data_IF_529147147417
#
_entry.id   IF_529147147417
#
_cell.length_a   1.000
_cell.length_b   1.000
_cell.length_c   1.000
_cell.angle_alpha   90.00
_cell.angle_beta   90.00
_cell.angle_gamma   90.00
#
_symmetry.space_group_name_H-M   'P 1'
#
loop_
_entity.id
_entity.type
_entity.pdbx_description
1 polymer ?
#
# COMPACT_ATOMS: atom_id res chain seq x y z
N UNK A 1 -25.34 -3.89 18.00
CA UNK A 1 -24.44 -3.12 18.02
C UNK A 1 -24.85 -1.97 18.41
N UNK A 2 -24.11 -0.65 18.98
CA UNK A 2 -24.92 0.34 19.32
C UNK A 2 -25.14 1.30 18.14
N UNK A 3 -26.05 1.98 17.64
CA UNK A 3 -25.94 2.73 16.53
C UNK A 3 -25.11 3.88 16.30
N UNK A 4 -24.15 4.22 15.50
CA UNK A 4 -23.15 5.65 15.33
C UNK A 4 -23.62 6.45 15.63
N UNK A 5 -23.46 7.06 16.59
CA UNK A 5 -23.95 8.74 16.79
C UNK A 5 -23.17 9.78 16.00
N UNK A 6 -23.76 10.52 15.40
CA UNK A 6 -24.05 11.73 14.30
C UNK A 6 -24.70 12.84 14.24
N UNK A 7 -23.81 14.14 14.59
CA UNK A 7 -24.07 15.18 15.07
C UNK A 7 -24.50 15.71 13.56
N UNK A 8 -25.57 16.76 13.41
CA UNK A 8 -25.87 17.67 12.27
C UNK A 8 -25.91 18.82 12.55
N UNK A 9 -25.22 19.89 12.32
CA UNK A 9 -25.18 21.24 12.19
C UNK A 9 -25.14 21.87 10.84
N UNK A 10 -26.06 22.84 10.91
CA UNK A 10 -26.82 23.81 10.03
C UNK A 10 -27.48 24.58 10.32
N UNK A 11 -27.15 25.89 10.00
CA UNK A 11 -28.75 27.27 10.61
C UNK A 11 -29.65 26.86 9.60
N UNK A 12 -29.97 26.50 8.59
CA UNK A 12 -31.12 26.13 8.34
C UNK A 12 -31.68 25.18 8.66
N UNK A 13 -32.77 25.31 8.85
CA UNK A 13 -33.78 24.68 9.40
C UNK A 13 -34.28 23.36 8.61
N UNK A 14 -34.48 23.27 7.68
CA UNK A 14 -34.91 22.54 6.32
C UNK A 14 -33.96 21.07 6.27
N UNK A 15 -32.76 21.94 5.71
CA UNK A 15 -31.90 21.23 5.71
C UNK A 15 -31.24 20.78 6.62
N UNK A 16 -31.14 20.76 7.81
CA UNK A 16 -30.77 20.36 8.80
C UNK A 16 -31.93 19.14 9.13
N UNK A 17 -33.34 19.13 9.32
CA UNK A 17 -34.59 18.62 9.63
C UNK A 17 -34.29 17.30 8.70
N UNK A 18 -34.22 17.65 7.04
CA UNK A 18 -34.26 16.70 6.14
C UNK A 18 -32.94 15.60 6.43
N UNK A 19 -32.01 16.04 6.62
CA UNK A 19 -30.55 15.27 6.33
C UNK A 19 -31.01 14.60 8.46
N UNK A 20 -31.00 15.05 9.33
CA UNK A 20 -31.56 14.00 11.02
C UNK A 20 -32.89 13.46 9.91
N UNK A 21 -33.87 13.12 9.32
CA UNK A 21 -34.78 12.81 8.98
C UNK A 21 -33.86 10.89 8.34
N UNK A 22 -33.29 11.83 6.80
CA UNK A 22 -32.59 10.75 6.42
C UNK A 22 -31.85 10.03 6.99
N UNK A 23 -31.05 10.04 7.86
CA UNK A 23 -30.24 9.23 8.72
C UNK A 23 -30.72 8.74 9.93
N UNK A 24 -31.88 9.13 10.58
CA UNK A 24 -32.83 8.57 11.30
C UNK A 24 -33.72 7.33 10.74
N UNK A 25 -33.79 7.22 9.41
CA UNK A 25 -34.44 6.21 8.35
C UNK A 25 -33.68 5.19 8.52
N UNK A 26 -31.85 5.60 8.18
CA UNK A 26 -31.22 4.69 7.61
C UNK A 26 -30.82 3.39 10.07
N UNK A 27 -31.30 4.08 10.47
CA UNK A 27 -30.68 3.30 11.81
C UNK A 27 -29.89 3.82 12.55
N UNK A 28 -29.23 5.30 12.12
CA UNK A 28 -28.00 6.63 12.86
C UNK A 28 -29.01 7.02 14.39
N UNK A 29 -27.80 7.22 15.40
CA UNK A 29 -28.12 8.18 16.51
C UNK A 29 -27.84 9.71 15.92
N UNK A 30 -29.18 9.82 15.71
CA UNK A 30 -28.61 11.53 15.16
C UNK A 30 -29.29 13.10 15.81
N UNK A 31 -28.36 14.02 16.49
CA UNK A 31 -28.68 14.78 17.16
C UNK A 31 -28.36 16.11 16.22
N UNK A 32 -29.20 16.73 16.10
CA UNK A 32 -29.35 18.13 15.21
C UNK A 32 -29.03 19.38 15.79
N UNK A 33 -28.12 20.30 15.72
CA UNK A 33 -27.73 21.52 16.14
C UNK A 33 -28.29 22.77 15.13
N UNK A 34 -28.61 23.99 15.81
CA UNK A 34 -28.39 25.37 14.62
C UNK A 34 -27.40 25.89 14.93
N UNK A 35 -26.19 25.78 15.76
CA UNK A 35 -25.58 26.59 15.41
C UNK A 35 -24.16 25.97 16.19
N UNK A 36 -22.69 26.28 15.88
CA UNK A 36 -21.39 25.40 16.06
C UNK A 36 -20.87 25.38 17.16
N UNK A 37 -21.54 26.59 18.11
CA UNK A 37 -21.12 26.40 19.60
C UNK A 37 -21.60 25.33 20.34
N UNK A 38 -23.13 25.08 19.91
CA UNK A 38 -23.94 23.78 20.63
C UNK A 38 -23.20 22.98 20.49
N UNK A 39 -23.32 22.08 18.52
CA UNK A 39 -22.47 20.51 18.41
C UNK A 39 -21.08 20.70 19.19
N UNK A 40 -20.27 22.24 19.24
CA UNK A 40 -18.85 21.70 20.26
C UNK A 40 -18.91 21.68 21.38
N UNK A 41 -19.93 22.37 21.90
CA UNK A 41 -20.25 22.12 23.32
C UNK A 41 -21.00 20.84 23.86
N UNK A 42 -21.62 19.95 22.83
CA UNK A 42 -22.18 18.68 22.76
C UNK A 42 -20.96 17.73 22.53
N UNK A 43 -19.82 18.32 21.80
CA UNK A 43 -18.60 17.20 21.38
C UNK A 43 -17.84 17.26 22.53
N UNK A 44 -17.61 17.77 23.17
CA UNK A 44 -16.94 17.66 24.95
C UNK A 44 -17.77 16.71 25.76
N UNK A 45 -19.00 16.08 25.81
CA UNK A 45 -19.87 16.03 26.42
C UNK A 45 -19.82 14.07 26.37
N UNK A 46 -19.59 13.75 25.25
CA UNK A 46 -19.28 12.12 24.81
C UNK A 46 -18.57 11.94 23.37
N UNK A 47 -18.67 11.08 22.94
CA UNK A 47 -18.44 10.03 21.99
C UNK A 47 -19.30 10.28 20.79
N UNK A 48 -18.41 11.13 19.51
CA UNK A 48 -19.39 11.43 18.73
C UNK A 48 -18.47 10.82 17.32
N UNK A 49 -19.16 10.26 16.28
CA UNK A 49 -18.64 9.18 15.27
C UNK A 49 -18.64 10.01 14.10
N UNK A 50 -19.66 10.83 13.85
CA UNK A 50 -19.50 11.87 12.34
C UNK A 50 -19.74 13.02 12.83
N UNK A 51 -19.88 14.33 12.49
CA UNK A 51 -20.23 15.64 12.16
C UNK A 51 -20.60 15.70 10.85
N UNK A 52 -21.78 16.30 10.46
CA UNK A 52 -22.27 17.18 8.89
C UNK A 52 -22.34 18.44 9.15
N UNK A 53 -21.71 18.95 8.76
CA UNK A 53 -21.37 20.73 9.46
C UNK A 53 -21.67 21.86 8.39
N UNK A 54 -22.36 22.51 7.92
CA UNK A 54 -22.40 23.61 7.05
C UNK A 54 -21.33 24.31 7.39
N UNK A 55 -20.45 24.73 6.02
CA UNK A 55 -19.26 25.35 6.13
C UNK A 55 -20.27 27.13 6.87
N UNK A 56 -21.23 27.77 6.22
CA UNK A 56 -21.55 29.11 6.45
C UNK A 56 -22.59 29.09 7.73
N UNK A 57 -22.58 29.27 8.72
CA UNK A 57 -23.10 29.74 9.38
C UNK A 57 -23.07 31.13 10.60
N UNK A 58 -24.12 31.02 11.19
CA UNK A 58 -23.95 31.97 12.01
C UNK A 58 -22.16 32.92 13.00
N UNK A 59 -22.08 32.91 13.94
CA UNK A 59 -20.88 32.98 14.65
C UNK A 59 -19.47 32.37 14.94
N UNK A 60 -20.06 30.80 14.87
CA UNK A 60 -19.03 29.78 14.94
C UNK A 60 -19.20 29.12 13.31
N UNK A 61 -18.52 29.15 12.34
CA UNK A 61 -18.95 28.66 11.21
C UNK A 61 -18.25 27.15 11.11
N UNK A 62 -18.38 26.29 9.77
CA UNK A 62 -18.61 24.56 9.95
C UNK A 62 -16.35 25.07 9.70
N UNK A 63 -15.98 25.17 9.51
CA UNK A 63 -14.40 25.20 9.80
C UNK A 63 -13.79 25.41 11.38
N UNK A 64 -14.25 26.24 12.15
CA UNK A 64 -14.42 26.14 13.47
C UNK A 64 -14.44 25.37 13.68
N UNK A 65 -15.64 24.55 13.74
CA UNK A 65 -16.22 22.86 14.38
C UNK A 65 -15.28 22.23 14.16
N UNK A 66 -15.08 22.04 12.47
CA UNK A 66 -14.02 20.83 11.69
C UNK A 66 -12.55 20.90 12.71
N UNK A 67 -12.01 22.59 13.03
CA UNK A 67 -10.71 22.58 13.63
C UNK A 67 -11.21 22.12 15.08
N UNK A 68 -12.06 22.28 15.94
CA UNK A 68 -12.24 22.11 17.20
C UNK A 68 -12.45 20.93 17.43
N UNK A 69 -13.31 20.34 16.42
CA UNK A 69 -13.79 18.78 16.76
C UNK A 69 -11.71 17.79 16.37
N UNK A 70 -11.54 18.03 15.56
CA UNK A 70 -10.05 17.28 14.78
C UNK A 70 -9.32 17.66 16.01
N UNK A 71 -8.74 18.90 16.84
CA UNK A 71 -8.56 18.67 18.20
C UNK A 71 -8.77 18.09 19.58
N UNK A 72 -9.97 17.67 19.98
CA UNK A 72 -11.10 17.29 20.83
C UNK A 72 -11.06 15.68 20.13
N UNK A 73 -11.09 15.45 19.41
CA UNK A 73 -10.87 13.72 18.96
C UNK A 73 -10.90 13.75 17.00
N UNK A 74 -9.52 13.36 16.98
CA UNK A 74 -8.80 13.21 15.68
C UNK A 74 -9.44 12.12 15.01
N UNK A 75 -10.64 11.07 15.60
CA UNK A 75 -10.91 10.17 14.85
C UNK A 75 -12.15 10.43 14.38
N UNK A 76 -12.83 11.65 14.94
CA UNK A 76 -14.16 11.73 14.28
C UNK A 76 -14.03 12.32 13.35
N UNK A 77 -14.40 11.58 11.96
CA UNK A 77 -14.82 12.05 10.87
C UNK A 77 -15.64 13.41 10.87
N UNK A 78 -15.51 14.13 10.04
CA UNK A 78 -16.18 15.43 9.75
C UNK A 78 -16.41 15.87 8.39
N UNK A 79 -17.68 15.41 7.96
CA UNK A 79 -17.66 16.27 6.50
C UNK A 79 -18.64 17.94 6.40
N UNK A 80 -18.32 18.18 5.36
CA UNK A 80 -18.53 19.58 5.59
C UNK A 80 -19.64 20.09 4.68
N UNK A 81 -20.83 20.40 4.31
CA UNK A 81 -21.76 21.06 3.61
C UNK A 81 -21.72 21.93 3.02
N UNK A 82 -21.69 22.30 1.68
CA UNK A 82 -21.47 23.43 0.86
C UNK A 82 -22.49 24.11 0.28
N UNK A 83 -22.82 24.90 0.15
CA UNK A 83 -23.64 25.67 -1.08
C UNK A 83 -23.19 25.65 -2.73
N UNK A 84 -23.63 25.24 -3.57
CA UNK A 84 -23.18 25.42 -5.11
C UNK A 84 -22.90 26.62 -4.98
N UNK A 85 -21.22 26.31 -5.43
CA UNK A 85 -20.39 27.64 -5.92
C UNK A 85 -19.33 27.70 -5.31
N UNK A 86 -19.28 27.09 -3.96
CA UNK A 86 -17.80 27.46 -3.09
C UNK A 86 -16.93 26.25 -3.11
N UNK A 87 -16.55 25.98 -4.10
CA UNK A 87 -15.63 24.62 -4.86
C UNK A 87 -14.35 25.27 -3.30
N UNK A 88 -13.71 26.75 -3.80
CA UNK A 88 -12.98 26.79 -2.42
C UNK A 88 -12.85 26.87 -1.22
N UNK A 89 -14.05 26.90 -0.50
CA UNK A 89 -14.63 26.11 1.05
C UNK A 89 -14.08 25.24 1.03
N UNK A 90 -14.72 23.77 -0.16
CA UNK A 90 -14.68 22.82 0.19
C UNK A 90 -13.70 22.00 0.61
N UNK A 91 -12.43 22.76 -0.98
CA UNK A 91 -10.90 22.46 -0.63
C UNK A 91 -10.38 22.99 0.49
N UNK A 92 -10.34 24.05 0.96
CA UNK A 92 -10.08 24.80 2.37
C UNK A 92 -9.96 23.88 3.38
N UNK A 93 -11.88 22.98 3.74
CA UNK A 93 -12.24 21.97 4.55
C UNK A 93 -10.95 21.25 4.74
N UNK A 94 -11.13 19.91 3.19
CA UNK A 94 -10.43 19.12 3.38
C UNK A 94 -8.54 19.49 3.41
N UNK A 95 -8.42 20.34 3.32
CA UNK A 95 -6.84 21.32 3.61
C UNK A 95 -7.07 21.01 5.16
N UNK A 96 -7.83 21.02 5.92
CA UNK A 96 -7.93 21.73 7.02
C UNK A 96 -8.10 20.17 7.99
N UNK A 97 -8.61 19.26 7.16
CA UNK A 97 -8.40 17.50 7.80
C UNK A 97 -10.22 17.43 7.34
N UNK A 98 -11.07 17.91 7.21
CA UNK A 98 -12.47 17.41 6.81
C UNK A 98 -12.43 15.81 5.84
N UNK A 99 -12.80 14.69 6.58
CA UNK A 99 -13.16 13.62 5.87
C UNK A 99 -13.24 13.64 3.85
N UNK A 100 -14.68 14.39 3.85
CA UNK A 100 -15.34 14.37 2.25
C UNK A 100 -16.35 16.20 2.73
N UNK A 101 -16.69 16.13 1.91
CA UNK A 101 -17.51 17.32 1.58
C UNK A 101 -18.67 16.89 0.88
N UNK A 102 -19.84 17.97 1.22
CA UNK A 102 -21.21 17.12 0.23
C UNK A 102 -22.12 18.88 0.22
N UNK A 103 -21.84 18.20 -1.14
CA UNK A 103 -22.21 19.66 -1.68
C UNK A 103 -24.56 19.79 -1.72
N UNK A 104 -24.53 21.04 -1.44
CA UNK A 104 -26.21 21.03 -1.48
C UNK A 104 -26.58 21.90 -3.16
N UNK A 105 -27.62 21.50 -3.52
CA UNK A 105 -29.00 20.15 -2.79
C UNK A 105 -28.20 18.80 -3.06
N UNK A 106 -28.45 18.07 -2.20
CA UNK A 106 -27.87 16.81 -1.94
C UNK A 106 -28.91 15.68 -2.21
N UNK A 107 -28.80 14.49 -2.75
CA UNK A 107 -29.18 13.17 -3.19
C UNK A 107 -29.36 12.75 -1.99
N UNK A 108 -30.26 11.76 -1.51
CA UNK A 108 -30.53 10.74 -0.49
C UNK A 108 -29.12 9.97 -0.73
N UNK A 109 -28.81 9.57 -2.29
CA UNK A 109 -28.20 8.40 -2.03
C UNK A 109 -26.75 9.18 -2.09
N UNK A 110 -26.35 9.95 -2.27
CA UNK A 110 -24.80 10.74 -1.96
C UNK A 110 -24.77 11.19 -0.42
N UNK A 111 -25.70 11.34 0.67
CA UNK A 111 -25.74 11.21 2.14
C UNK A 111 -25.37 9.76 2.64
N UNK A 112 -26.04 8.78 1.87
CA UNK A 112 -25.82 7.77 2.89
C UNK A 112 -24.64 7.01 1.97
N UNK A 113 -23.78 7.23 1.21
CA UNK A 113 -23.17 6.90 0.68
C UNK A 113 -21.46 7.42 1.20
N UNK A 114 -21.78 8.93 1.54
CA UNK A 114 -20.68 9.87 2.15
C UNK A 114 -20.54 9.67 3.27
N UNK A 115 -22.01 9.48 4.48
CA UNK A 115 -21.75 8.61 5.53
C UNK A 115 -20.90 7.46 6.27
N UNK A 116 -22.00 6.17 4.96
CA UNK A 116 -21.55 5.25 5.07
C UNK A 116 -19.70 4.87 5.27
N UNK A 117 -19.20 5.84 4.01
CA UNK A 117 -17.99 5.76 3.93
C UNK A 117 -16.86 6.35 5.10
N UNK A 118 -17.26 7.57 6.01
CA UNK A 118 -16.80 8.53 6.64
C UNK A 118 -17.18 7.41 8.11
N UNK A 119 -18.20 6.87 8.29
CA UNK A 119 -18.38 5.73 10.27
C UNK A 119 -17.48 4.83 9.86
N UNK A 120 -17.31 4.20 8.35
CA UNK A 120 -16.18 3.26 8.38
C UNK A 120 -14.53 3.51 8.16
N UNK A 121 -14.69 4.48 7.70
CA UNK A 121 -13.36 5.10 8.37
C UNK A 121 -12.99 5.55 9.74
N UNK A 122 -13.88 6.29 10.15
CA UNK A 122 -13.86 6.58 12.16
C UNK A 122 -13.76 5.35 12.60
N UNK A 123 -14.70 3.99 12.36
CA UNK A 123 -14.64 3.04 12.90
C UNK A 123 -13.15 2.46 12.85
N UNK A 124 -12.37 2.71 11.35
CA UNK A 124 -11.09 1.65 11.81
C UNK A 124 -10.04 2.60 12.02
N UNK A 125 -9.59 4.15 12.09
CA UNK A 125 -9.06 4.73 12.85
C UNK A 125 -9.31 4.50 14.06
N UNK A 126 -10.18 4.65 14.95
CA UNK A 126 -10.47 3.97 16.08
C UNK A 126 -10.06 2.96 16.59
N UNK A 127 -10.12 1.52 15.98
CA UNK A 127 -9.60 0.46 16.09
C UNK A 127 -8.13 0.24 16.01
N UNK A 128 -7.42 1.46 15.19
CA UNK A 128 -6.40 1.24 14.89
C UNK A 128 -5.59 2.19 16.01
N UNK A 129 -6.15 2.79 16.69
CA UNK A 129 -6.18 3.90 18.10
C UNK A 129 -5.71 2.28 18.81
N UNK A 130 -7.14 2.43 19.32
CA UNK A 130 -7.30 1.27 20.31
C UNK A 130 -6.20 0.01 20.51
N UNK A 131 -6.01 -0.74 19.18
CA UNK A 131 -4.63 -1.34 19.14
C UNK A 131 -3.21 -1.12 19.38
N UNK A 132 -3.13 0.63 19.17
CA UNK A 132 -1.66 1.40 19.58
C UNK A 132 -1.85 1.72 20.93
N UNK A 133 -2.81 1.71 21.53
CA UNK A 133 -3.05 1.93 22.97
C UNK A 133 -2.32 0.91 23.93
N UNK A 134 -3.59 -0.55 23.38
CA UNK A 134 -3.06 -1.55 24.15
C UNK A 134 -1.68 -1.84 24.10
N UNK A 135 -1.05 -1.92 22.24
CA UNK A 135 0.86 -2.00 22.22
C UNK A 135 1.14 -0.85 23.08
N UNK A 136 1.22 0.17 23.26
CA UNK A 136 1.53 1.51 24.10
C UNK A 136 1.95 1.01 25.45
N UNK A 137 1.40 -0.23 25.97
CA UNK A 137 1.92 -0.09 27.46
C UNK A 137 3.72 -0.21 27.64
N UNK A 138 4.55 -0.24 26.50
CA UNK A 138 6.09 -0.98 26.90
C UNK A 138 6.49 0.21 25.78
N UNK A 139 7.66 1.46 26.22
CA UNK A 139 8.68 2.03 25.37
C UNK A 139 8.66 1.81 23.31
N UNK A 140 8.98 2.70 22.77
CA UNK A 140 9.45 2.38 21.46
C UNK A 140 9.06 1.35 20.52
N UNK A 141 7.77 1.39 20.26
CA UNK A 141 6.82 1.20 18.59
C UNK A 141 7.80 2.05 17.87
N UNK A 142 8.31 1.64 16.68
CA UNK A 142 8.72 2.06 15.12
C UNK A 142 7.26 2.11 15.12
N UNK A 143 7.10 3.17 14.65
CA UNK A 143 5.87 3.65 13.64
C UNK A 143 5.10 2.83 12.63
N UNK A 144 4.24 1.58 12.79
CA UNK A 144 4.16 1.34 11.81
C UNK A 144 2.71 2.42 11.15
N UNK A 145 2.98 2.54 10.00
CA UNK A 145 1.64 3.50 8.96
C UNK A 145 1.01 2.83 8.62
N UNK A 146 0.16 2.95 8.43
CA UNK A 146 -1.31 2.87 7.64
C UNK A 146 -2.16 1.97 8.72
N UNK A 147 -3.47 2.37 7.95
CA UNK A 147 -4.88 2.20 8.54
C UNK A 147 -6.10 1.48 7.71
N UNK A 148 -5.47 1.09 6.58
CA UNK A 148 -6.06 0.16 5.43
C UNK A 148 -6.78 -0.89 6.42
N UNK A 149 -8.21 -1.87 6.02
CA UNK A 149 -8.44 -3.01 6.45
C UNK A 149 -7.03 -4.65 6.10
N UNK A 150 -6.43 -3.99 4.75
CA UNK A 150 -5.12 -5.03 4.82
C UNK A 150 -4.14 -4.85 6.02
N UNK A 151 -3.94 -3.65 6.28
CA UNK A 151 -3.04 -3.46 7.48
C UNK A 151 -3.59 -4.00 8.62
N UNK A 152 -4.36 -3.58 8.43
CA UNK A 152 -5.08 -4.33 10.17
C UNK A 152 -5.56 -5.41 10.32
N UNK A 153 -5.45 -6.44 9.54
CA UNK A 153 -5.19 -7.76 9.27
C UNK A 153 -3.86 -7.94 9.91
N UNK A 154 -3.01 -7.56 8.65
CA UNK A 154 -1.38 -7.75 9.42
C UNK A 154 -1.27 -7.09 11.11
N UNK A 155 -2.02 -6.13 11.23
CA UNK A 155 -1.43 -5.79 12.75
C UNK A 155 -2.03 -6.71 13.96
N UNK A 156 -3.26 -7.55 14.06
CA UNK A 156 -3.99 -8.19 14.66
C UNK A 156 -3.03 -9.12 14.48
N UNK A 157 -2.54 -10.14 13.90
CA UNK A 157 -1.65 -10.95 13.27
C UNK A 157 0.05 -10.85 14.37
N UNK A 158 0.04 -9.49 13.67
CA UNK A 158 1.17 -9.43 14.75
C UNK A 158 1.26 -9.24 15.90
N UNK A 159 0.31 -8.62 16.56
CA UNK A 159 -0.26 -8.56 17.96
C UNK A 159 -0.15 -9.97 18.86
N UNK A 160 -0.70 -11.13 18.25
CA UNK A 160 -0.83 -12.64 18.13
C UNK A 160 0.15 -13.12 18.28
N UNK A 161 1.23 -12.63 17.31
CA UNK A 161 2.74 -14.01 17.30
C UNK A 161 3.77 -12.78 18.52
N UNK A 162 3.13 -12.16 19.02
CA UNK A 162 4.17 -10.99 19.80
C UNK A 162 4.78 -11.76 20.83
N UNK A 163 3.44 -12.75 21.38
CA UNK A 163 3.90 -13.26 22.62
C UNK A 163 4.73 -14.58 22.65
N UNK A 164 4.79 -15.63 21.56
CA UNK A 164 4.71 -16.29 20.65
C UNK A 164 5.87 -16.59 20.61
N UNK A 165 7.05 -17.76 20.55
CA UNK A 165 8.30 -17.90 20.54
C UNK A 165 7.71 -18.63 19.41
N UNK A 166 7.05 -18.94 18.66
CA UNK A 166 6.90 -19.39 16.99
C UNK A 166 7.66 -18.99 16.69
N UNK A 167 8.70 -19.65 15.34
CA UNK A 167 8.78 -19.24 14.10
C UNK A 167 7.73 -18.19 12.93
N UNK A 168 8.05 -16.56 12.78
CA UNK A 168 7.21 -16.44 12.06
C UNK A 168 7.79 -16.18 10.63
N UNK A 169 6.49 -16.44 9.60
CA UNK A 169 7.19 -16.21 8.21
C UNK A 169 6.60 -15.37 7.34
N UNK A 170 7.34 -13.90 7.31
CA UNK A 170 7.17 -12.97 6.59
C UNK A 170 7.04 -12.39 5.15
N UNK A 171 5.65 -12.89 4.11
CA UNK A 171 5.75 -13.19 3.00
C UNK A 171 5.06 -11.38 2.19
N UNK A 172 5.35 -10.94 1.27
CA UNK A 172 5.71 -9.51 0.40
C UNK A 172 6.47 -9.24 -0.51
N UNK A 173 5.79 -8.09 -1.21
CA UNK A 173 6.75 -8.27 -2.11
C UNK A 173 8.12 -6.94 -1.69
N UNK A 174 8.77 -6.49 -2.50
CA UNK A 174 9.95 -5.77 -2.06
C UNK A 174 9.68 -4.57 -1.56
N UNK A 175 9.97 -3.87 -0.69
CA UNK A 175 9.74 -2.73 -0.09
C UNK A 175 8.68 -2.36 0.72
N UNK A 176 7.23 -3.66 0.58
CA UNK A 176 6.19 -3.76 1.74
C UNK A 176 6.59 -3.21 3.31
N UNK A 177 7.58 -3.23 3.64
CA UNK A 177 8.02 -3.06 4.74
C UNK A 177 8.40 -4.12 5.65
N UNK A 178 8.48 -5.53 5.58
CA UNK A 178 8.48 -6.87 6.13
C UNK A 178 9.83 -6.58 7.27
N UNK A 179 10.30 -6.11 7.09
CA UNK A 179 11.28 -5.67 8.30
C UNK A 179 10.99 -4.86 9.83
N UNK A 180 10.27 -3.87 9.13
CA UNK A 180 9.99 -3.22 10.19
C UNK A 180 8.74 -4.23 11.11
N UNK A 181 7.97 -4.65 10.04
CA UNK A 181 7.17 -5.67 11.01
C UNK A 181 8.01 -6.89 11.71
N UNK A 182 9.22 -7.24 11.36
CA UNK A 182 9.74 -7.83 12.07
C UNK A 182 10.40 -7.36 13.54
N UNK A 183 11.05 -6.08 13.29
CA UNK A 183 11.47 -5.39 14.50
C UNK A 183 10.17 -5.00 15.29
N UNK A 184 8.98 -4.88 14.76
CA UNK A 184 7.97 -4.80 15.35
C UNK A 184 7.32 -5.74 16.65
N UNK A 185 7.30 -7.25 16.12
CA UNK A 185 7.26 -8.21 16.84
C UNK A 185 8.32 -9.04 17.53
N UNK A 186 9.83 -8.37 17.66
CA UNK A 186 10.54 -8.54 18.50
C UNK A 186 10.47 -7.20 19.56
N UNK A 187 10.20 -5.87 19.49
CA UNK A 187 10.01 -4.78 20.03
C UNK A 187 9.04 -5.22 21.27
N UNK A 188 7.92 -5.29 20.70
CA UNK A 188 6.66 -5.69 21.86
C UNK A 188 6.71 -7.43 22.37
N UNK A 189 7.80 -8.49 22.24
CA UNK A 189 7.73 -9.71 22.79
C UNK A 189 8.31 -9.17 23.71
N UNK A 190 8.56 -10.40 24.58
CA UNK A 190 9.49 -11.09 25.34
C UNK A 190 10.85 -11.21 25.78
N UNK A 191 10.85 -10.94 24.57
CA UNK A 191 12.83 -10.76 23.61
C UNK A 191 12.82 -9.22 23.60
N UNK A 192 12.34 -8.04 23.73
CA UNK A 192 12.55 -6.93 23.66
C UNK A 192 13.36 -6.16 23.73
N UNK A 193 14.24 -6.66 24.99
CA UNK A 193 15.37 -6.23 25.86
C UNK A 193 16.62 -6.93 25.56
N UNK A 194 16.49 -7.49 24.17
CA UNK A 194 17.83 -8.67 23.97
C UNK A 194 18.35 -8.42 22.46
N UNK A 195 19.36 -9.09 21.88
CA UNK A 195 19.75 -8.55 20.60
C UNK A 195 18.40 -9.44 19.58
N UNK A 196 18.93 -8.56 18.28
CA UNK A 196 17.83 -8.54 17.49
C UNK A 196 18.55 -8.32 15.79
N UNK A 197 19.55 -9.53 15.77
CA UNK A 197 19.99 -9.65 14.89
C UNK A 197 19.69 -9.93 13.12
N UNK A 198 19.58 -8.65 11.97
CA UNK A 198 19.19 -8.70 10.70
C UNK A 198 20.22 -9.71 10.34
N UNK A 199 19.84 -10.23 9.23
CA UNK A 199 20.49 -10.72 8.09
C UNK A 199 19.70 -10.89 6.64
N UNK A 200 20.51 -10.39 5.83
CA UNK A 200 20.06 -10.20 4.62
C UNK A 200 20.51 -11.61 3.76
N UNK A 201 20.12 -12.32 3.95
CA UNK A 201 20.27 -14.04 2.52
C UNK A 201 20.77 -14.10 1.56
N UNK A 202 20.50 -13.38 0.32
CA UNK A 202 20.81 -12.58 -0.60
C UNK A 202 22.11 -11.52 -1.01
N UNK A 203 22.43 -10.73 0.51
CA UNK A 203 23.22 -9.70 0.15
C UNK A 203 24.82 -10.11 -0.17
N UNK A 204 24.96 -11.58 0.56
CA UNK A 204 26.15 -12.20 0.64
C UNK A 204 26.03 -13.65 0.03
N UNK A 205 27.36 -13.93 -0.97
CA UNK A 205 27.94 -15.79 -1.35
C UNK A 205 27.66 -16.30 -0.32
N UNK A 206 26.85 -17.36 -0.67
CA UNK A 206 26.53 -18.53 0.56
C UNK A 206 27.54 -19.14 1.18
N UNK A 207 28.74 -19.44 0.71
CA UNK A 207 30.31 -19.23 2.07
C UNK A 207 30.80 -18.33 2.69
N UNK A 208 30.03 -16.98 2.51
CA UNK A 208 30.23 -15.88 3.36
C UNK A 208 29.18 -15.89 4.40
N UNK A 209 28.12 -16.03 3.80
CA UNK A 209 26.73 -16.01 4.90
C UNK A 209 27.20 -17.33 5.65
N UNK A 210 27.93 -18.52 5.25
CA UNK A 210 28.17 -19.50 6.61
C UNK A 210 28.82 -19.14 7.53
N UNK A 211 29.80 -18.71 7.19
CA UNK A 211 30.56 -18.10 8.12
C UNK A 211 29.98 -16.98 9.26
N UNK A 212 29.69 -16.50 8.48
CA UNK A 212 28.75 -15.15 9.38
C UNK A 212 27.96 -15.77 10.57
N UNK A 213 26.61 -16.67 9.82
CA UNK A 213 25.73 -17.04 10.57
C UNK A 213 25.82 -18.09 11.42
N UNK A 214 26.90 -19.05 10.88
CA UNK A 214 27.31 -20.00 11.68
C UNK A 214 28.79 -19.74 12.85
N UNK A 215 29.51 -18.66 12.61
CA UNK A 215 30.72 -18.74 12.78
C UNK A 215 31.98 -19.78 12.26
N UNK A 216 33.32 -20.06 12.61
CA UNK A 216 34.15 -20.41 12.04
C UNK A 216 34.99 -20.68 13.38
N UNK A 217 35.93 -21.75 13.05
CA UNK A 217 37.00 -22.05 13.68
C UNK A 217 38.39 -21.58 13.28
N UNK A 218 40.00 -21.12 13.71
CA UNK A 218 40.50 -21.33 13.54
C UNK A 218 41.40 -22.45 12.16
N UNK A 219 41.62 -22.23 10.93
CA UNK A 219 41.92 -23.11 10.32
C UNK A 219 41.09 -23.56 9.38
N UNK A 220 39.57 -23.10 9.44
CA UNK A 220 38.21 -23.68 8.76
C UNK A 220 38.36 -23.71 7.14
N UNK A 221 39.23 -22.71 6.92
CA UNK A 221 39.47 -22.19 5.40
C UNK A 221 40.72 -21.55 4.94
N UNK A 222 41.16 -21.32 3.85
CA UNK A 222 42.57 -20.96 3.40
C UNK A 222 41.87 -19.27 3.90
N UNK A 223 42.94 -18.45 5.07
CA UNK A 223 42.10 -17.11 5.09
C UNK A 223 41.88 -16.91 6.90
N UNK A 224 41.55 -18.36 7.65
CA UNK A 224 40.67 -18.28 8.96
C UNK A 224 42.35 -18.10 9.73
N UNK A 225 42.57 -16.84 10.00
CA UNK A 225 43.45 -16.42 11.10
C UNK A 225 43.38 -16.85 12.64
N UNK A 226 42.32 -16.55 12.65
CA UNK A 226 41.29 -16.63 14.28
C UNK A 226 40.21 -17.53 14.04
N UNK A 227 39.31 -17.53 15.30
CA UNK A 227 38.22 -18.07 15.56
C UNK A 227 37.23 -17.12 15.45
N UNK A 228 35.85 -17.02 14.48
CA UNK A 228 34.86 -16.15 14.69
C UNK A 228 33.34 -16.83 15.58
N UNK A 229 32.64 -16.15 16.38
CA UNK A 229 31.63 -16.12 17.00
C UNK A 229 30.90 -16.54 15.77
N UNK A 230 29.73 -16.94 15.39
CA UNK A 230 28.09 -16.30 14.65
C UNK A 230 27.16 -15.53 15.26
N UNK A 231 26.78 -15.64 13.93
CA UNK A 231 25.36 -14.18 14.42
C UNK A 231 24.61 -15.38 15.16
N UNK A 232 23.79 -16.91 15.33
CA UNK A 232 23.17 -17.14 16.23
C UNK A 232 23.62 -18.02 17.51
N UNK A 233 25.10 -17.50 17.73
CA UNK A 233 25.45 -17.53 18.87
C UNK A 233 25.57 -16.13 19.93
N UNK A 234 25.29 -15.34 18.52
CA UNK A 234 25.39 -13.63 19.28
C UNK A 234 23.79 -13.11 19.60
N UNK A 235 22.78 -13.84 18.92
CA UNK A 235 21.42 -13.67 18.59
C UNK A 235 20.99 -14.85 20.32
N UNK A 236 21.90 -15.34 20.71
CA UNK A 236 21.08 -16.20 22.00
C UNK A 236 20.71 -15.58 22.93
N UNK A 237 19.19 -15.83 23.09
CA UNK A 237 18.32 -15.23 24.21
C UNK A 237 17.08 -14.23 23.30
N UNK A 238 18.41 -14.31 21.86
CA UNK A 238 17.18 -12.74 21.24
C UNK A 238 16.86 -13.33 20.06
N UNK A 239 16.12 -12.90 18.97
CA UNK A 239 16.07 -12.76 17.85
C UNK A 239 16.96 -12.46 16.65
N UNK A 240 17.05 -13.84 15.53
CA UNK A 240 17.57 -13.72 14.33
C UNK A 240 16.41 -13.50 13.44
N UNK A 241 16.32 -12.47 12.33
CA UNK A 241 15.59 -12.11 11.56
C UNK A 241 16.32 -12.05 10.32
N UNK A 242 15.73 -13.63 9.65
CA UNK A 242 16.65 -13.59 8.20
C UNK A 242 15.67 -13.37 6.85
N UNK A 243 16.12 -11.74 6.35
CA UNK A 243 15.72 -11.71 4.84
C UNK A 243 15.73 -12.09 3.75
N UNK A 244 14.67 -11.93 2.58
CA UNK A 244 15.10 -12.79 1.58
C UNK A 244 15.67 -14.19 1.42
N UNK A 245 14.81 -15.00 2.89
CA UNK A 245 15.38 -16.16 3.43
C UNK A 245 15.53 -17.89 1.55
N UNK A 246 14.10 -17.16 0.42
CA UNK A 246 13.97 -17.81 -0.37
C UNK A 246 15.61 -17.65 -1.21
N UNK A 247 16.63 -17.13 -1.22
CA UNK A 247 17.73 -17.00 -2.07
C UNK A 247 19.17 -18.09 -1.32
N UNK A 248 18.65 -18.17 -0.21
CA UNK A 248 19.67 -19.26 0.42
C UNK A 248 20.04 -20.28 -0.50
N UNK A 249 21.03 -20.80 0.17
CA UNK A 249 21.63 -22.01 -0.78
C UNK A 249 21.23 -23.32 -0.33
N UNK A 250 20.81 -24.47 -0.97
CA UNK A 250 20.26 -25.32 -0.49
C UNK A 250 21.43 -25.90 0.82
N UNK A 251 22.66 -26.00 1.11
CA UNK A 251 23.56 -26.36 1.64
C UNK A 251 23.75 -25.63 3.38
N UNK A 252 22.97 -24.40 2.90
CA UNK A 252 22.49 -23.52 4.33
C UNK A 252 21.63 -23.91 4.74
N UNK A 253 20.66 -24.38 3.80
CA UNK A 253 18.88 -24.90 4.39
C UNK A 253 19.27 -25.42 5.39
N UNK A 254 20.08 -26.95 4.73
CA UNK A 254 20.22 -27.84 5.76
C UNK A 254 20.49 -27.60 7.04
N UNK A 255 21.74 -26.67 6.97
CA UNK A 255 22.33 -26.24 8.33
C UNK A 255 21.32 -25.59 9.29
N UNK A 256 20.64 -24.63 8.57
CA UNK A 256 19.74 -24.00 9.34
C UNK A 256 18.55 -24.60 9.50
N UNK A 257 17.82 -25.85 8.90
CA UNK A 257 17.25 -26.89 9.66
C UNK A 257 17.48 -26.96 11.44
N UNK A 258 18.90 -27.94 10.76
CA UNK A 258 19.28 -28.46 12.07
C UNK A 258 18.93 -27.43 13.21
N UNK A 259 19.45 -26.31 13.07
CA UNK A 259 19.55 -25.48 14.17
C UNK A 259 17.90 -25.12 14.60
N UNK A 260 17.36 -25.43 13.25
CA UNK A 260 15.71 -24.79 13.91
C UNK A 260 14.95 -26.01 15.40
N UNK A 261 15.61 -27.41 14.84
CA UNK A 261 15.56 -28.67 15.65
C UNK A 261 15.88 -29.03 16.73
N UNK A 262 17.36 -29.08 16.87
CA UNK A 262 18.35 -29.34 17.93
C UNK A 262 18.62 -27.98 18.87
N UNK A 263 18.56 -27.23 18.55
CA UNK A 263 19.10 -25.54 19.18
C UNK A 263 20.26 -25.81 19.42
N UNK A 264 21.13 -26.21 18.54
CA UNK A 264 22.49 -26.64 18.44
C UNK A 264 23.10 -25.56 17.36
N UNK A 265 24.21 -24.90 17.25
CA UNK A 265 24.70 -24.43 16.52
C UNK A 265 26.71 -25.24 16.22
N UNK A 266 26.85 -25.26 15.48
CA UNK A 266 28.14 -26.17 14.66
C UNK A 266 29.10 -25.35 14.19
N UNK A 267 29.92 -24.28 14.92
CA UNK A 267 30.92 -23.46 13.92
C UNK A 267 31.64 -24.39 12.74
N UNK A 268 31.63 -23.84 11.64
CA UNK A 268 32.51 -24.20 10.34
C UNK A 268 34.60 -24.75 11.17
N UNK A 269 34.38 -25.80 10.52
CA UNK A 269 35.65 -26.31 11.20
C UNK A 269 35.73 -26.97 12.37
N UNK A 270 34.58 -27.05 13.38
CA UNK A 270 34.33 -27.43 14.77
C UNK A 270 33.72 -28.66 14.57
N UNK A 271 33.95 -29.54 15.42
CA UNK A 271 33.93 -30.80 15.61
C UNK A 271 32.47 -30.61 17.05
N UNK A 272 32.38 -29.41 17.84
CA UNK A 272 31.63 -29.38 19.21
C UNK A 272 30.52 -28.41 18.50
N UNK A 273 29.10 -28.79 18.97
CA UNK A 273 27.91 -28.31 19.23
C UNK A 273 27.79 -27.14 20.48
N UNK A 274 27.04 -25.77 20.35
CA UNK A 274 26.90 -25.16 20.85
C UNK A 274 25.13 -25.12 21.20
N UNK A 275 24.77 -25.05 22.71
CA UNK A 275 23.10 -24.98 22.45
C UNK A 275 22.87 -23.38 22.48
N UNK A 276 21.59 -22.93 21.79
CA UNK A 276 21.15 -21.15 21.31
C UNK A 276 19.98 -21.61 21.46
N UNK A 277 19.37 -20.58 22.55
CA UNK A 277 17.52 -20.09 22.05
C UNK A 277 17.28 -19.08 21.32
N UNK A 278 17.17 -19.10 20.20
CA UNK A 278 16.85 -18.11 19.33
C UNK A 278 15.73 -17.92 18.27
N UNK A 279 14.88 -16.75 18.40
CA UNK A 279 13.71 -17.12 18.39
C UNK A 279 13.58 -16.37 16.84
N UNK A 280 13.62 -17.46 15.90
CA UNK A 280 13.60 -17.14 14.23
C UNK A 280 12.30 -16.16 13.40
N UNK A 281 12.59 -15.33 12.68
CA UNK A 281 11.60 -13.96 11.83
C UNK A 281 12.17 -14.50 10.31
N UNK A 282 11.29 -15.17 9.80
CA UNK A 282 12.26 -14.88 8.29
C UNK A 282 11.23 -14.49 7.42
N UNK A 283 11.72 -13.51 6.46
CA UNK A 283 11.13 -12.78 5.37
C UNK A 283 11.60 -12.98 4.16
N UNK A 284 10.46 -13.11 3.26
CA UNK A 284 10.83 -13.56 1.29
C UNK A 284 9.70 -12.86 0.66
N UNK A 285 9.79 -12.71 -0.86
CA UNK A 285 9.44 -11.60 -1.55
C UNK A 285 9.38 -13.20 -2.84
N UNK A 286 9.63 -14.59 -2.48
CA UNK A 286 9.52 -15.32 -3.14
C UNK A 286 8.18 -16.24 -2.67
N UNK A 287 7.89 -16.82 -3.95
CA UNK A 287 6.85 -18.13 -3.61
C UNK A 287 7.57 -19.54 -3.50
N UNK A 288 7.70 -19.59 -1.66
CA UNK A 288 8.40 -20.49 -1.31
C UNK A 288 7.83 -21.86 -1.39
N UNK A 289 6.85 -22.02 -1.84
CA UNK A 289 5.78 -23.12 -2.11
C UNK A 289 6.10 -23.70 -3.62
N UNK A 290 6.22 -22.78 -4.50
CA UNK A 290 6.80 -22.88 -5.73
C UNK A 290 8.10 -23.49 -6.02
N UNK A 291 9.47 -22.64 -5.09
CA UNK A 291 10.34 -23.03 -5.01
C UNK A 291 10.76 -24.39 -4.30
N UNK A 292 9.69 -24.65 -3.58
CA UNK A 292 9.57 -26.58 -2.57
C UNK A 292 9.41 -27.48 -3.97
N UNK A 293 8.33 -26.74 -5.29
CA UNK A 293 7.94 -27.49 -6.13
C UNK A 293 8.93 -28.09 -7.19
N UNK A 294 10.09 -26.72 -7.15
CA UNK A 294 11.08 -26.65 -8.25
C UNK A 294 12.32 -27.22 -7.73
N UNK A 295 12.03 -27.65 -6.62
CA UNK A 295 13.79 -28.41 -5.72
C UNK A 295 14.79 -27.07 -5.27
N UNK A 296 14.05 -25.78 -5.21
CA UNK A 296 15.30 -24.90 -4.89
C UNK A 296 14.69 -24.31 -3.60
N UNK A 297 14.09 -25.05 -2.62
CA UNK A 297 13.82 -25.00 -1.48
C UNK A 297 13.39 -26.31 -0.63
N UNK A 298 13.90 -26.43 0.56
CA UNK A 298 13.50 -27.56 0.75
C UNK A 298 12.01 -27.61 1.44
N UNK A 299 11.42 -28.72 1.48
CA UNK A 299 10.18 -28.76 1.97
C UNK A 299 10.32 -28.79 3.35
N UNK A 300 11.12 -29.88 4.56
CA UNK A 300 11.20 -30.05 5.65
C UNK A 300 11.35 -28.76 6.23
N UNK A 301 12.48 -27.66 5.53
CA UNK A 301 12.45 -26.32 6.46
C UNK A 301 11.26 -25.18 5.76
N UNK A 302 11.07 -25.46 4.90
CA UNK A 302 9.80 -24.89 4.84
C UNK A 302 8.64 -25.25 5.46
N UNK A 303 8.51 -26.36 5.93
CA UNK A 303 7.35 -26.31 6.75
C UNK A 303 7.83 -25.97 8.15
N UNK A 304 8.64 -26.09 8.51
CA UNK A 304 9.74 -25.56 10.14
C UNK A 304 9.76 -24.16 10.02
N UNK A 305 9.48 -23.31 8.75
CA UNK A 305 9.57 -21.97 9.26
C UNK A 305 8.17 -21.35 9.01
N UNK A 306 7.21 -21.93 8.25
CA UNK A 306 6.27 -21.71 8.08
C UNK A 306 4.82 -21.97 9.45
N UNK A 307 5.14 -21.42 10.39
CA UNK A 307 4.54 -21.82 11.34
C UNK A 307 3.37 -20.97 11.81
N UNK A 308 3.88 -19.73 11.17
CA UNK A 308 2.60 -18.74 11.54
C UNK A 308 3.31 -17.89 10.41
N UNK A 309 2.12 -17.44 9.25
CA UNK A 309 2.46 -16.67 7.79
C UNK A 309 1.86 -15.56 8.51
N UNK A 310 2.86 -14.48 8.08
CA UNK A 310 2.01 -12.89 7.79
C UNK A 310 2.00 -12.09 6.18
N UNK A 311 1.35 -12.28 5.67
CA UNK A 311 1.20 -11.95 4.59
C UNK A 311 1.20 -10.06 4.42
N UNK A 312 2.11 -9.90 3.77
CA UNK A 312 1.87 -7.86 3.46
C UNK A 312 1.51 -7.51 2.79
N UNK A 313 0.08 -6.67 2.73
CA UNK A 313 -0.11 -6.11 1.47
C UNK A 313 0.79 -5.01 0.55
N UNK A 314 1.01 -5.29 -0.66
CA UNK A 314 1.36 -4.33 -1.61
C UNK A 314 1.04 -2.90 -2.02
N UNK A 315 1.50 -2.37 -2.13
CA UNK A 315 0.88 -0.59 -1.92
C UNK A 315 0.18 -0.23 -2.49
N UNK A 316 -0.41 -0.93 -3.81
CA UNK A 316 -1.53 -0.94 -4.31
C UNK A 316 -2.64 -1.67 -4.22
N UNK A 317 -2.53 -2.39 -3.31
CA UNK A 317 -3.57 -2.86 -2.35
C UNK A 317 -4.15 -2.00 -0.85
N UNK A 318 -3.20 -1.87 -0.80
CA UNK A 318 -3.65 -0.57 0.46
C UNK A 318 -3.10 0.91 -0.02
N UNK A 319 -3.79 1.24 -1.31
CA UNK A 319 -4.07 3.08 -2.06
C UNK A 319 -4.58 3.85 -0.72
N UNK A 320 -4.98 3.78 0.43
CA UNK A 320 -5.74 4.71 1.48
C UNK A 320 -5.11 4.67 2.29
N UNK A 321 -3.38 4.46 2.55
CA UNK A 321 -2.84 4.13 2.96
C UNK A 321 -1.43 5.35 2.82
N UNK A 322 -1.33 5.32 1.39
CA UNK A 322 -0.74 6.45 0.46
C UNK A 322 -0.59 7.69 1.58
N UNK A 323 -1.44 8.74 1.27
CA UNK A 323 -1.94 10.00 2.08
C UNK A 323 -0.86 10.00 3.51
N UNK A 324 -1.23 9.04 4.20
CA UNK A 324 -0.50 8.89 5.92
C UNK A 324 1.15 8.97 5.64
N UNK A 325 1.15 7.42 4.83
CA UNK A 325 2.58 7.79 4.60
C UNK A 325 3.60 8.63 3.94
N UNK A 326 2.62 9.27 3.27
CA UNK A 326 3.13 10.75 2.56
C UNK A 326 3.83 11.61 3.73
N UNK A 327 2.56 11.84 4.55
CA UNK A 327 2.49 12.75 5.56
C UNK A 327 3.87 12.25 6.38
N UNK A 328 3.85 11.14 6.67
CA UNK A 328 4.59 10.29 7.80
C UNK A 328 6.18 10.48 7.33
N UNK A 329 6.48 10.58 5.54
CA UNK A 329 7.88 10.97 5.26
C UNK A 329 8.47 12.10 5.14
N UNK A 330 6.77 13.31 5.00
CA UNK A 330 7.30 14.40 4.81
C UNK A 330 7.88 15.05 6.36
N UNK A 331 7.56 14.38 6.80
CA UNK A 331 7.48 14.85 8.86
C UNK A 331 9.15 14.19 9.31
N UNK A 332 9.41 12.93 8.64
CA UNK A 332 10.43 12.18 8.59
C UNK A 332 11.84 13.40 7.71
N UNK A 333 11.50 13.68 6.90
CA UNK A 333 12.42 14.54 6.10
C UNK A 333 12.60 16.10 6.67
N UNK A 334 11.80 16.59 7.33
CA UNK A 334 11.76 18.13 7.40
C UNK A 334 12.36 18.26 8.70
N UNK A 335 13.43 17.36 9.35
CA UNK A 335 13.65 17.12 10.31
C UNK A 335 15.73 17.33 10.30
N UNK A 336 15.85 17.20 8.66
CA UNK A 336 17.28 17.83 8.39
C UNK A 336 16.94 18.81 6.90
N UNK A 337 16.16 19.24 6.88
CA UNK A 337 15.83 20.13 5.31
C UNK A 337 16.05 21.64 5.90
N UNK A 338 16.71 22.60 5.07
CA UNK A 338 16.86 23.93 5.40
C UNK A 338 15.73 24.31 4.66
N UNK A 339 14.30 24.00 4.06
CA UNK A 339 13.30 24.83 4.12
C UNK A 339 12.09 23.31 4.37
N UNK A 340 11.79 23.67 5.59
CA UNK A 340 10.38 22.96 5.96
C UNK A 340 9.23 22.69 4.80
N UNK A 341 9.42 21.94 3.88
CA UNK A 341 7.96 21.01 3.04
C UNK A 341 7.14 21.06 3.89
N UNK A 342 5.89 21.58 3.87
CA UNK A 342 4.57 21.28 5.08
C UNK A 342 3.67 20.77 4.43
N UNK A 343 3.87 20.16 2.93
CA UNK A 343 2.73 19.57 2.96
C UNK A 343 2.53 19.37 0.61
N UNK A 344 1.56 18.61 0.62
CA UNK A 344 1.76 18.21 -1.13
C UNK A 344 0.18 18.85 -1.96
N UNK A 345 0.49 19.58 -2.60
CA UNK A 345 -0.66 19.61 -3.76
C UNK A 345 -1.79 19.06 -3.33
N UNK A 346 -2.95 19.13 -4.04
CA UNK A 346 -3.84 17.73 -3.98
C UNK A 346 -3.56 17.25 -5.50
N UNK A 347 -3.57 17.86 -6.34
CA UNK A 347 -2.39 17.20 -8.00
C UNK A 347 -1.47 16.68 -7.86
N UNK A 348 -0.37 16.41 -6.80
CA UNK A 348 0.36 15.95 -6.81
C UNK A 348 0.20 14.98 -6.13
N UNK A 349 -0.66 14.77 -5.17
CA UNK A 349 -1.36 13.84 -3.96
C UNK A 349 -2.14 12.94 -5.17
N UNK A 350 -2.96 13.50 -5.97
CA UNK A 350 -3.40 12.39 -7.17
C UNK A 350 -2.70 11.55 -7.77
N UNK A 351 -1.62 12.34 -8.31
CA UNK A 351 -0.44 11.71 -8.93
C UNK A 351 0.00 10.18 -8.00
N UNK A 352 0.25 10.57 -6.93
CA UNK A 352 1.16 10.10 -6.42
C UNK A 352 -0.41 8.57 -5.41
N UNK A 353 -1.62 8.49 -5.60
CA UNK A 353 -3.18 7.54 -6.02
C UNK A 353 -2.90 6.93 -7.16
N UNK A 354 -2.62 7.72 -8.15
CA UNK A 354 -2.91 6.84 -9.41
C UNK A 354 -1.74 5.63 -9.66
N UNK A 355 -0.41 6.30 -9.22
CA UNK A 355 0.76 5.35 -9.94
C UNK A 355 0.81 3.96 -8.99
N UNK A 356 1.88 2.78 -9.71
CA UNK A 356 1.64 1.55 -9.24
C UNK A 356 2.37 1.27 -8.30
N UNK A 357 3.60 1.88 -7.59
CA UNK A 357 4.82 1.56 -7.12
C UNK A 357 5.04 0.35 -7.34
N UNK A 358 5.60 -0.05 -7.87
CA UNK A 358 6.42 -1.28 -7.97
C UNK A 358 7.48 -1.88 -6.82
N UNK A 359 8.25 -0.97 -6.51
CA UNK A 359 8.60 -0.89 -5.53
C UNK A 359 8.33 -0.60 -4.10
N UNK A 360 7.07 -0.61 -4.03
CA UNK A 360 6.09 -0.13 -3.04
C UNK A 360 6.34 0.98 -2.02
N UNK A 361 6.61 0.65 -0.50
CA UNK A 361 6.70 1.95 0.01
C UNK A 361 8.33 2.26 0.08
N UNK A 362 9.04 1.53 -0.03
CA UNK A 362 10.52 2.37 -0.36
C UNK A 362 10.78 3.15 -1.20
N UNK A 363 10.27 2.75 -2.61
CA UNK A 363 9.87 3.50 -3.89
C UNK A 363 9.06 4.92 -3.57
N UNK A 364 7.83 4.66 -2.81
CA UNK A 364 7.12 5.87 -2.49
C UNK A 364 8.18 7.07 -1.39
N UNK A 365 8.64 6.24 -0.20
CA UNK A 365 9.87 6.91 0.20
C UNK A 365 10.73 7.84 -0.42
N UNK A 366 11.69 7.18 -1.49
CA UNK A 366 12.73 7.62 -1.96
C UNK A 366 12.24 9.18 -2.65
N UNK A 367 10.85 8.38 -3.32
CA UNK A 367 10.45 9.76 -4.18
C UNK A 367 9.76 10.85 -3.27
N UNK A 368 9.15 10.84 -2.19
CA UNK A 368 9.19 12.03 -1.30
C UNK A 368 10.52 12.15 -0.99
N UNK A 369 11.39 11.68 -0.52
CA UNK A 369 12.51 12.21 -0.16
C UNK A 369 13.10 13.24 -0.97
N UNK A 370 13.11 13.02 -2.34
CA UNK A 370 13.95 13.19 -3.70
C UNK A 370 13.04 14.88 -3.51
N UNK A 371 11.89 14.52 -3.75
CA UNK A 371 11.13 15.70 -4.26
C UNK A 371 11.25 16.75 -2.79
N UNK A 372 11.36 16.14 -1.49
CA UNK A 372 11.67 17.10 -0.87
C UNK A 372 12.83 17.99 -1.08
N UNK A 373 13.85 17.43 -1.29
CA UNK A 373 15.41 17.66 -1.44
C UNK A 373 15.18 18.61 -2.49
N UNK A 374 14.78 18.45 -4.05
CA UNK A 374 14.54 19.22 -4.92
C UNK A 374 13.78 20.50 -4.70
N UNK A 375 12.58 20.77 -3.86
CA UNK A 375 11.15 21.30 -3.80
C UNK A 375 12.28 22.96 -3.22
N UNK A 376 11.24 23.75 -3.79
CA UNK A 376 11.90 25.41 -3.25
C UNK A 376 10.31 25.91 -2.80
N UNK A 377 10.09 25.66 -2.20
CA UNK A 377 8.43 25.55 -1.57
C UNK A 377 8.16 24.85 -0.40
N UNK A 378 6.77 25.89 0.25
CA UNK A 378 6.32 25.04 1.25
C UNK A 378 5.40 23.67 0.81
N UNK A 379 5.34 23.26 -0.27
CA UNK A 379 4.27 22.50 -0.69
C UNK A 379 4.89 22.20 -1.84
N UNK A 380 4.71 20.80 -1.93
CA UNK A 380 5.27 19.71 -3.21
C UNK A 380 4.62 19.78 -4.38
N UNK A 381 5.09 20.29 -5.35
CA UNK A 381 4.44 20.66 -6.86
C UNK A 381 4.08 19.00 -7.74
N UNK A 382 3.84 18.94 -8.59
CA UNK A 382 4.07 18.07 -9.70
C UNK A 382 5.32 17.90 -10.42
N UNK A 383 5.99 18.71 -10.47
CA UNK A 383 6.89 19.39 -11.22
C UNK A 383 8.05 18.87 -9.95
N UNK A 384 8.18 18.64 -8.92
CA UNK A 384 9.27 17.84 -8.06
C UNK A 384 9.42 16.44 -7.97
N UNK A 385 8.19 16.35 -8.39
CA UNK A 385 8.37 14.41 -8.42
C UNK A 385 8.96 13.96 -9.38
N UNK A 386 9.44 12.87 -9.89
CA UNK A 386 10.28 11.75 -11.07
C UNK A 386 9.57 12.30 -12.22
N UNK A 387 9.91 11.74 -13.11
CA UNK A 387 9.37 12.08 -14.38
C UNK A 387 8.74 11.23 -14.93
N UNK A 388 8.64 9.65 -13.62
CA UNK A 388 7.94 8.13 -14.14
C UNK A 388 7.05 8.45 -13.81
N UNK A 389 6.37 9.44 -12.68
CA UNK A 389 5.36 9.29 -11.41
C UNK A 389 4.49 10.89 -12.50
N UNK A 390 4.72 11.71 -13.14
CA UNK A 390 4.21 12.52 -14.03
C UNK A 390 3.74 12.08 -15.00
N UNK A 391 4.18 11.00 -15.93
CA UNK A 391 3.72 10.37 -17.23
C UNK A 391 2.94 9.51 -16.71
N UNK A 392 2.23 9.14 -15.70
CA UNK A 392 1.01 8.38 -15.75
C UNK A 392 -0.14 9.49 -16.18
N UNK A 393 -0.34 9.23 -17.83
CA UNK A 393 -0.94 9.02 -18.35
C UNK A 393 -2.60 8.54 -17.60
N UNK A 394 -3.66 9.74 -17.57
CA UNK A 394 -5.35 8.99 -16.90
C UNK A 394 -5.02 7.95 -18.23
N UNK A 395 -6.04 6.80 -17.49
CA UNK A 395 -6.17 5.70 -18.78
C UNK A 395 -7.48 6.29 -19.00
N UNK A 396 -7.28 6.98 -20.03
CA UNK A 396 -8.38 6.71 -20.83
C UNK A 396 -9.34 5.95 -21.15
N UNK A 397 -10.64 5.77 -21.12
CA UNK A 397 -11.31 4.32 -21.30
C UNK A 397 -10.86 4.38 -22.70
N UNK A 398 -10.76 3.12 -23.18
CA UNK A 398 -10.26 2.60 -24.20
C UNK A 398 -8.97 1.92 -24.38
N UNK A 399 -9.25 0.72 -24.94
CA UNK A 399 -8.24 -0.72 -24.77
C UNK A 399 -8.48 -1.71 -23.81
N UNK A 400 -9.27 -2.57 -23.32
CA UNK A 400 -9.16 -3.96 -23.31
C UNK A 400 -8.32 -4.66 -24.20
N UNK A 401 -6.60 -5.33 -24.35
CA UNK A 401 -6.45 -5.86 -25.01
C UNK A 401 -4.53 -5.76 -24.82
N UNK A 402 -4.17 -6.36 -24.03
CA UNK A 402 -2.98 -6.30 -23.83
C UNK A 402 -1.93 -6.73 -25.24
N UNK A 403 -1.56 -5.62 -25.75
CA UNK A 403 -0.04 -6.22 -26.55
C UNK A 403 1.05 -6.47 -25.89
N UNK A 404 1.62 -7.83 -25.99
CA UNK A 404 2.81 -8.36 -25.26
C UNK A 404 3.85 -6.99 -26.21
N UNK A 405 4.23 -6.02 -25.08
CA UNK A 405 5.72 -5.49 -25.66
C UNK A 405 7.22 -5.97 -25.80
N UNK A 406 7.27 -7.28 -26.03
CA UNK A 406 8.39 -7.92 -26.28
C UNK A 406 9.15 -8.16 -27.59
N UNK A 407 9.78 -7.50 -27.93
CA UNK A 407 10.16 -7.48 -29.51
C UNK A 407 9.76 -5.93 -29.88
N UNK A 408 9.98 -5.05 -30.15
CA UNK A 408 9.96 -3.63 -30.81
C UNK A 408 11.96 -3.44 -30.92
N UNK A 409 12.05 -4.01 -31.40
CA UNK A 409 13.04 -3.88 -32.71
C UNK A 409 12.25 -2.77 -34.04
N UNK A 410 13.11 -1.55 -34.18
CA UNK A 410 12.50 -0.48 -35.36
C UNK A 410 11.56 -1.37 -36.66
N UNK A 411 10.52 -1.39 -36.02
CA UNK A 411 9.70 -2.12 -37.56
C UNK A 411 9.67 -1.17 -38.87
N UNK A 412 9.80 -1.82 -39.87
CA UNK A 412 9.83 -0.97 -40.82
C UNK A 412 8.48 -0.67 -41.52
N UNK A 413 8.52 0.55 -42.19
CA UNK A 413 6.93 1.20 -42.32
C UNK A 413 6.06 0.48 -42.48
N UNK A 414 6.48 -0.95 -43.83
CA UNK A 414 6.07 -1.82 -44.15
C UNK A 414 5.27 -3.06 -43.74
N UNK A 415 6.14 -3.46 -42.64
CA UNK A 415 5.55 -4.01 -41.20
C UNK A 415 4.68 -3.43 -40.55
N UNK A 416 4.47 -2.18 -40.26
CA UNK A 416 3.64 -1.50 -39.42
C UNK A 416 2.18 -1.50 -40.22
N UNK A 417 2.91 -1.40 -41.92
CA UNK A 417 1.48 -0.98 -42.76
C UNK A 417 1.03 -2.79 -42.46
N UNK A 418 1.60 -4.03 -43.03
CA UNK A 418 1.12 -4.97 -42.84
C UNK A 418 0.23 -5.61 -41.39
N UNK A 419 0.59 -5.45 -40.54
CA UNK A 419 -0.04 -5.54 -39.00
C UNK A 419 -1.14 -4.59 -38.80
N UNK A 420 -0.98 -3.64 -39.55
CA UNK A 420 -2.30 -2.59 -39.08
C UNK A 420 -3.67 -3.51 -40.30
N UNK A 421 -2.97 -3.72 -41.22
CA UNK A 421 -3.78 -4.23 -42.28
C UNK A 421 -4.49 -5.68 -42.02
N UNK A 422 -4.00 -6.49 -41.78
CA UNK A 422 -4.25 -8.05 -40.32
C UNK A 422 -4.99 -7.28 -39.62
N UNK A 423 -4.91 -6.53 -38.58
CA UNK A 423 -5.39 -6.22 -37.70
C UNK A 423 -7.06 -6.33 -37.95
N UNK A 424 -7.31 -5.04 -38.71
CA UNK A 424 -8.64 -4.28 -39.40
C UNK A 424 -9.26 -5.28 -40.31
N UNK A 425 -8.83 -6.30 -40.87
CA UNK A 425 -9.17 -7.44 -41.47
C UNK A 425 -9.66 -8.52 -40.35
N UNK A 426 -8.76 -8.80 -39.05
CA UNK A 426 -9.91 -9.72 -38.13
C UNK A 426 -10.94 -8.68 -37.47
N UNK A 427 -10.71 -7.80 -37.05
CA UNK A 427 -11.66 -6.71 -36.69
C UNK A 427 -13.00 -6.44 -37.47
N UNK A 428 -12.82 -6.53 -38.40
CA UNK A 428 -14.41 -6.27 -39.09
C UNK A 428 -14.93 -7.74 -40.00
N UNK A 429 -14.15 -9.18 -39.33
CA UNK A 429 -14.33 -10.37 -39.80
C UNK A 429 -14.73 -10.87 -40.95
N UNK A 430 -13.47 -10.39 -42.02
CA UNK A 430 -13.34 -9.77 -43.24
C UNK A 430 -14.20 -9.01 -44.14
N UNK A 431 -14.83 -8.27 -43.75
CA UNK A 431 -15.57 -7.56 -44.42
C UNK A 431 -14.95 -6.46 -45.40
N UNK A 432 -14.83 -6.67 -46.04
CA UNK A 432 -14.00 -5.88 -47.64
C UNK A 432 -14.50 -4.41 -47.26
N UNK A 433 -15.53 -4.48 -47.44
CA UNK A 433 -16.10 -2.53 -47.26
C UNK A 433 -15.82 -1.64 -46.26
N UNK A 434 -16.44 -2.79 -45.12
CA UNK A 434 -15.85 -2.12 -43.75
C UNK A 434 -14.38 -1.96 -43.32
N UNK A 435 -13.87 -2.41 -43.97
CA UNK A 435 -11.87 -2.50 -43.71
C UNK A 435 -11.85 -1.29 -44.41
N UNK A 436 -12.35 -1.59 -45.76
CA UNK A 436 -11.90 -0.09 -46.62
C UNK A 436 -12.00 1.07 -45.90
N UNK A 437 -13.20 1.18 -45.20
CA UNK A 437 -13.56 2.46 -44.28
C UNK A 437 -12.74 2.74 -43.62
N UNK A 438 -12.47 1.82 -42.42
CA UNK A 438 -11.76 1.80 -41.76
C UNK A 438 -10.36 2.32 -41.87
N UNK A 439 -9.72 1.85 -42.55
CA UNK A 439 -8.72 2.47 -42.94
C UNK A 439 -8.23 3.66 -43.93
N UNK A 440 -9.14 4.22 -44.63
CA UNK A 440 -9.33 5.44 -45.49
C UNK A 440 -8.80 5.57 -46.72
N UNK A 441 -9.17 3.93 -47.27
CA UNK A 441 -8.59 3.86 -48.54
C UNK A 441 -9.63 2.96 -49.40
N UNK A 442 -9.70 2.99 -50.56
CA UNK A 442 -10.65 2.81 -51.86
C UNK A 442 -10.63 1.50 -51.86
N UNK A 443 -11.73 0.58 -51.82
CA UNK A 443 -11.03 -1.13 -52.16
C UNK A 443 -10.55 -1.64 -53.05
N UNK A 444 -10.22 -0.82 -53.98
CA UNK A 444 -8.86 -1.56 -55.00
C UNK A 444 -7.33 -1.02 -54.53
N UNK A 445 -7.11 0.02 -53.71
CA UNK A 445 -6.46 0.17 -52.85
C UNK A 445 -5.88 -1.29 -51.67
N UNK A 446 -7.10 -1.43 -51.23
CA UNK A 446 -7.43 -2.49 -49.54
C UNK A 446 -7.08 -3.94 -50.99
N UNK A 447 -7.08 -4.25 -52.12
CA UNK A 447 -6.95 -5.39 -52.34
C UNK A 447 -5.41 -5.91 -52.79
N UNK A 448 -4.87 -4.45 -53.64
CA UNK A 448 -3.42 -4.56 -53.86
C UNK A 448 -2.36 -4.50 -52.69
N UNK A 449 -2.90 -4.25 -51.73
CA UNK A 449 -2.04 -4.04 -50.36
C UNK A 449 -2.26 -5.45 -49.65
N UNK A 450 -3.27 -6.20 -50.10
CA UNK A 450 -3.45 -7.43 -49.75
C UNK A 450 -2.46 -8.25 -50.45
N UNK A 451 -2.95 -8.32 -51.82
CA UNK A 451 -1.80 -9.32 -52.66
C UNK A 451 -0.02 -8.59 -52.56
N UNK A 452 0.04 -7.62 -52.11
CA UNK A 452 1.47 -7.01 -51.49
C UNK A 452 2.13 -7.13 -50.45
N UNK A 453 1.33 -8.20 -49.68
CA UNK A 453 1.36 -8.18 -48.37
C UNK A 453 1.34 -10.33 -48.42
N UNK A 454 0.82 -10.81 -49.51
CA UNK A 454 0.66 -12.46 -49.44
C UNK A 454 -0.74 -12.78 -48.84
N UNK A 455 -1.32 -11.86 -48.48
CA UNK A 455 -2.87 -11.78 -47.60
C UNK A 455 -3.51 -12.27 -48.00
N UNK A 456 -4.73 -13.52 -48.20
CA UNK A 456 -5.49 -14.34 -48.59
C UNK A 456 -7.12 -13.31 -47.96
N UNK A 457 -7.58 -12.98 -48.88
CA UNK A 457 -9.03 -12.12 -48.72
C UNK A 457 -10.32 -12.99 -48.82
N UNK A 458 -10.26 -14.26 -49.27
CA UNK A 458 -11.19 -15.18 -49.33
C UNK A 458 -12.34 -14.48 -50.51
N UNK A 459 -12.74 -15.76 -51.39
CA UNK A 459 -13.98 -15.58 -52.05
C UNK A 459 -15.29 -14.24 -51.45
N UNK A 460 -15.56 -13.65 -52.07
CA UNK A 460 -16.65 -12.94 -51.55
C UNK A 460 -18.09 -13.85 -51.36
N UNK A 461 -18.56 -13.73 -50.10
CA UNK A 461 -20.06 -14.02 -50.22
C UNK A 461 -20.66 -12.84 -50.31
N UNK A 462 -20.65 -12.26 -51.82
CA UNK A 462 -21.85 -11.58 -51.91
C UNK A 462 -23.96 -12.01 -51.38
N UNK A 463 -23.64 -11.37 -50.55
CA UNK A 463 -24.96 -11.12 -49.99
C UNK A 463 -25.91 -9.53 -50.44
N UNK A 464 -26.65 -9.73 -51.60
CA UNK A 464 -27.30 -8.95 -52.12
C UNK A 464 -28.31 -8.85 -51.04
N UNK A 465 -28.72 -7.81 -50.50
CA UNK A 465 -30.30 -7.05 -50.55
C UNK A 465 -30.33 -5.67 -51.37
N UNK A 466 -30.91 -5.80 -52.44
CA UNK A 466 -31.73 -4.76 -52.66
C UNK A 466 -32.76 -4.29 -52.14
N UNK A 467 -33.03 -3.37 -51.61
CA UNK A 467 -34.04 -2.13 -51.82
C UNK A 467 -33.66 -0.99 -50.78
#
# INVERSE_FOLDING_TARGET
>A
MQPANILVVDDDAVARELLAEALKKEGYAVEAFASGEEVIARGRQGRVDLVLTDIRMGAVDGLTVLREFKRMSPDTAVVVLTSFGSLEGAIEAIKQGAYDYLAKPFKKEEIKLVVSRSLDHSRLVRENAQFREELKGKDEWTPLVGSSPAMLEVYKLVARVTESKSTVLLQGKSGTGKELIARAIHANGPRRDKPFIPVNCGALPDTLLESEMFGYEKGAFTGAVGSKVGLFESANGGTLFLDEIGEMGQALQVKLLRVMQDHEVRRVGSTTSTKVDVRIIAATNRDLEQFVKEGKFRDDLFHRLNVVRITLPSLVERREDIPMLVHHFLQKCATGAAHAVRGVLPETMTLLLQYRWPGNVRELENAIERAVSLSHGPLLTPDDLPAALRQTELPSKETAGAIDRSDEGCLTLEEVEKRHLVRVLKETKGNKVKAAKILGIDRRTLYRMAERFGLDLGDDADGGEKE
#
